data_IF_665575228044
#
_entry.id   IF_665575228044
#
_cell.length_a   1.000
_cell.length_b   1.000
_cell.length_c   1.000
_cell.angle_alpha   90.00
_cell.angle_beta   90.00
_cell.angle_gamma   90.00
#
_symmetry.space_group_name_H-M   'P 1'
#
loop_
_entity.id
_entity.type
_entity.pdbx_description
1 polymer ?
#
# COMPACT_ATOMS: atom_id res chain seq x y z
N UNK A 1 3.09 34.05 22.80
CA UNK A 1 3.94 33.16 21.70
C UNK A 1 2.80 32.92 20.74
N UNK A 2 3.04 33.27 19.65
CA UNK A 2 2.21 33.75 18.46
C UNK A 2 2.94 32.54 17.46
N UNK A 3 2.44 31.02 17.37
CA UNK A 3 2.42 29.92 16.59
C UNK A 3 2.57 29.99 15.29
N UNK A 4 3.94 30.48 14.61
CA UNK A 4 3.87 30.74 13.00
C UNK A 4 3.57 29.14 12.39
N UNK A 5 2.20 28.83 12.02
CA UNK A 5 1.93 28.31 11.18
C UNK A 5 2.22 28.85 9.64
N UNK A 6 3.12 28.42 9.28
CA UNK A 6 3.71 28.72 7.60
C UNK A 6 2.73 27.81 6.98
N UNK A 7 1.69 27.99 7.03
CA UNK A 7 0.49 27.27 5.34
C UNK A 7 1.16 27.31 4.37
N UNK A 8 1.60 26.30 4.19
CA UNK A 8 2.50 25.64 2.83
C UNK A 8 1.11 25.07 2.56
N UNK A 9 0.73 25.76 1.05
CA UNK A 9 -0.48 25.22 0.40
C UNK A 9 -0.11 23.96 0.09
N UNK A 10 -0.60 23.07 0.84
CA UNK A 10 -0.85 21.69 1.31
C UNK A 10 -1.12 20.97 -0.46
N UNK A 11 0.07 20.28 -1.42
CA UNK A 11 -0.53 20.20 -2.41
C UNK A 11 -1.65 19.31 -2.26
N UNK A 12 -2.90 19.31 -3.21
CA UNK A 12 -4.01 18.35 -3.35
C UNK A 12 -3.88 17.14 -4.19
N UNK A 13 -3.16 16.12 -3.46
CA UNK A 13 -2.99 14.95 -3.84
C UNK A 13 -4.23 13.71 -4.22
N UNK A 14 -4.43 12.37 -5.05
CA UNK A 14 -4.78 11.59 -5.50
C UNK A 14 -4.62 10.51 -4.45
N UNK A 15 -5.27 9.44 -3.65
CA UNK A 15 -4.62 8.17 -2.73
C UNK A 15 -5.52 6.98 -3.58
N UNK A 16 -4.78 6.42 -3.84
CA UNK A 16 -5.88 4.84 -3.56
C UNK A 16 -4.97 3.67 -2.57
N UNK A 17 -5.92 3.28 -1.78
CA UNK A 17 -5.75 2.17 -0.87
C UNK A 17 -6.33 0.85 -1.67
N UNK A 18 -5.80 -0.54 -1.49
CA UNK A 18 -6.33 -1.44 -1.84
C UNK A 18 -5.88 -2.33 -0.81
N UNK A 19 -6.84 -3.31 0.23
CA UNK A 19 -7.09 -3.99 0.20
C UNK A 19 -7.41 -5.39 -0.59
N UNK A 20 -5.91 -6.12 -0.18
CA UNK A 20 -6.36 -7.63 -0.68
C UNK A 20 -6.78 -8.33 -0.34
N UNK A 21 -6.74 -8.45 1.76
CA UNK A 21 -7.23 -9.07 2.30
C UNK A 21 -7.18 -8.95 3.74
N UNK A 22 -8.83 -8.97 4.20
CA UNK A 22 -9.02 -8.43 5.73
C UNK A 22 -10.20 -9.47 6.40
N UNK A 23 -9.85 -9.78 7.84
CA UNK A 23 -10.75 -10.40 8.52
C UNK A 23 -12.28 -10.07 8.11
N UNK A 24 -13.26 -10.59 8.30
CA UNK A 24 -14.89 -9.92 8.50
C UNK A 24 -14.92 -9.00 9.85
N UNK A 25 -14.26 -9.90 10.58
CA UNK A 25 -14.51 -8.88 12.02
C UNK A 25 -13.94 -7.78 11.87
N UNK A 26 -12.31 -7.24 11.11
CA UNK A 26 -12.06 -5.79 11.31
C UNK A 26 -12.44 -4.69 10.35
N UNK A 27 -13.36 -4.76 9.52
CA UNK A 27 -14.40 -4.66 8.08
C UNK A 27 -14.27 -2.86 8.55
N UNK A 28 -15.53 -3.28 9.53
CA UNK A 28 -16.02 -2.11 10.50
C UNK A 28 -15.14 -1.02 10.85
N UNK A 29 -13.94 -1.86 11.51
CA UNK A 29 -13.09 -1.53 12.18
C UNK A 29 -12.02 -0.25 11.01
N UNK A 30 -11.61 -1.05 10.27
CA UNK A 30 -11.27 -0.48 8.48
C UNK A 30 -12.21 0.60 8.41
N UNK A 31 -13.33 0.55 8.48
CA UNK A 31 -14.27 2.17 7.72
C UNK A 31 -14.03 3.26 8.91
N UNK A 32 -14.31 2.45 10.00
CA UNK A 32 -14.36 3.95 10.93
C UNK A 32 -12.86 4.36 10.22
N UNK A 33 -12.11 3.76 11.11
CA UNK A 33 -10.14 4.78 11.03
C UNK A 33 -10.49 5.46 10.06
N UNK A 34 -10.64 4.84 8.29
CA UNK A 34 -10.51 5.18 7.51
C UNK A 34 -11.28 6.66 7.47
N UNK A 35 -12.76 6.73 8.02
CA UNK A 35 -13.52 7.60 7.86
C UNK A 35 -12.71 9.12 9.15
N UNK A 36 -11.96 8.50 9.83
CA UNK A 36 -11.63 9.58 10.79
C UNK A 36 -10.37 10.29 10.51
N UNK A 37 -9.58 9.55 9.58
CA UNK A 37 -8.21 9.89 8.93
C UNK A 37 -8.73 10.71 8.22
N UNK A 38 -9.77 10.82 6.90
CA UNK A 38 -10.41 11.13 5.58
C UNK A 38 -11.64 12.46 6.10
N UNK A 39 -11.84 12.52 7.13
CA UNK A 39 -12.90 13.74 7.55
C UNK A 39 -13.85 13.28 7.25
N UNK A 40 -14.19 12.40 6.50
CA UNK A 40 -15.38 12.21 5.66
C UNK A 40 -16.03 10.67 5.87
N UNK A 41 -17.50 10.39 5.60
CA UNK A 41 -18.62 9.23 6.25
C UNK A 41 -17.66 8.43 4.79
N UNK A 42 -16.55 7.36 5.15
CA UNK A 42 -16.28 6.44 4.35
C UNK A 42 -16.85 5.16 4.80
N UNK A 43 -17.23 4.11 3.40
CA UNK A 43 -17.78 3.00 3.72
C UNK A 43 -17.23 2.25 2.61
N UNK A 44 -16.50 1.22 2.43
CA UNK A 44 -15.64 0.65 1.55
C UNK A 44 -16.86 -0.61 0.89
N UNK A 45 -16.59 -0.88 -0.25
CA UNK A 45 -17.40 -1.45 -0.98
C UNK A 45 -16.44 -2.90 -1.00
N UNK A 46 -17.12 -3.36 0.01
CA UNK A 46 -16.37 -5.09 1.02
C UNK A 46 -16.93 -5.89 -0.29
N UNK A 47 -15.63 -6.97 -0.90
CA UNK A 47 -16.18 -7.57 -1.96
C UNK A 47 -15.44 -9.22 -0.95
N UNK A 48 -16.10 -10.23 -1.01
CA UNK A 48 -15.38 -11.52 -0.73
C UNK A 48 -13.57 -11.83 -1.42
N UNK A 49 -12.94 -12.25 -0.75
CA UNK A 49 -11.54 -12.89 -1.12
C UNK A 49 -11.50 -14.17 -1.23
N UNK A 50 -11.77 -14.71 -2.51
CA UNK A 50 -11.35 -16.45 -2.78
C UNK A 50 -10.74 -16.97 -2.36
N UNK A 51 -9.23 -16.04 -2.43
CA UNK A 51 -7.95 -17.15 -2.23
C UNK A 51 -8.07 -16.98 -0.36
N UNK A 52 -8.52 -16.61 0.40
CA UNK A 52 -8.72 -16.88 1.77
C UNK A 52 -10.11 -16.50 2.35
N UNK A 53 -10.73 -18.21 2.97
CA UNK A 53 -11.68 -17.79 3.15
C UNK A 53 -12.39 -16.69 3.94
N UNK A 54 -13.13 -16.44 4.70
CA UNK A 54 -13.56 -15.45 5.58
C UNK A 54 -12.99 -14.30 5.75
N UNK A 55 -12.35 -13.77 4.91
CA UNK A 55 -11.70 -12.70 4.56
C UNK A 55 -12.21 -11.60 3.20
N UNK A 56 -11.89 -10.40 3.10
CA UNK A 56 -12.78 -9.36 1.88
C UNK A 56 -11.72 -8.38 1.80
N UNK A 57 -11.71 -8.09 0.16
CA UNK A 57 -11.14 -7.03 -0.18
C UNK A 57 -12.05 -5.87 -0.36
N UNK A 58 -11.42 -4.85 -0.41
CA UNK A 58 -11.68 -3.29 -1.19
C UNK A 58 -10.77 -2.30 -1.54
N UNK A 59 -11.16 -1.21 -2.37
CA UNK A 59 -10.62 -0.42 -2.72
C UNK A 59 -11.17 1.00 -2.62
N UNK A 60 -10.62 1.84 -2.03
CA UNK A 60 -10.59 3.32 -1.81
C UNK A 60 -9.70 4.26 -2.49
N UNK A 61 -10.26 5.38 -2.87
CA UNK A 61 -9.84 6.32 -3.49
C UNK A 61 -10.07 7.37 -3.09
N UNK A 62 -9.20 8.28 -2.51
CA UNK A 62 -9.54 9.97 -1.97
C UNK A 62 -8.55 10.97 -2.97
N UNK A 63 -8.84 12.35 -2.76
CA UNK A 63 -8.43 13.46 -3.44
C UNK A 63 -7.97 14.62 -1.33
N UNK A 64 -6.76 14.77 -1.59
CA UNK A 64 -6.83 15.07 -0.13
C UNK A 64 -5.11 15.92 -0.22
N UNK A 65 -5.07 16.51 1.05
CA UNK A 65 -3.56 16.88 1.58
C UNK A 65 -2.50 16.08 1.02
N UNK A 66 -1.32 16.00 0.75
CA UNK A 66 -0.12 15.40 0.42
C UNK A 66 0.45 14.59 1.95
N UNK A 67 0.72 13.36 2.22
CA UNK A 67 0.78 12.83 3.27
C UNK A 67 -0.75 12.03 3.89
N UNK A 68 -1.26 11.82 3.36
CA UNK A 68 -2.86 11.06 3.59
C UNK A 68 -2.42 9.59 3.33
N UNK A 69 -1.53 9.63 2.49
CA UNK A 69 -1.64 8.19 2.28
C UNK A 69 -0.37 7.18 3.65
N UNK A 70 0.21 8.25 3.54
CA UNK A 70 1.27 7.78 4.91
C UNK A 70 0.89 7.67 6.28
N UNK A 71 -0.34 8.49 6.64
CA UNK A 71 -1.30 8.54 7.75
C UNK A 71 -2.23 7.39 7.53
N UNK A 72 -2.96 7.05 6.56
CA UNK A 72 -4.07 5.63 6.16
C UNK A 72 -2.60 4.17 6.38
N UNK A 73 -1.61 4.38 5.95
CA UNK A 73 -0.58 2.82 5.72
C UNK A 73 -0.19 3.06 7.09
N UNK A 74 -0.20 3.58 8.10
CA UNK A 74 0.35 4.29 9.51
C UNK A 74 -0.79 3.97 10.39
N UNK A 75 -1.73 3.70 10.16
CA UNK A 75 -2.74 3.62 11.20
C UNK A 75 -3.06 1.74 10.61
N UNK A 76 -3.21 1.34 9.36
CA UNK A 76 -4.12 0.20 9.16
C UNK A 76 -2.65 -0.93 9.57
N UNK A 77 -1.12 -0.56 9.22
CA UNK A 77 0.01 -1.26 9.74
C UNK A 77 -0.01 -1.89 11.10
N UNK A 78 -0.75 -1.45 12.00
CA UNK A 78 -0.69 -1.73 13.74
C UNK A 78 -2.58 -3.20 13.71
N UNK A 79 -2.74 -3.56 12.86
CA UNK A 79 -3.62 -4.52 12.60
C UNK A 79 -3.06 -5.69 12.26
N UNK A 80 -3.28 -6.72 12.54
CA UNK A 80 -2.52 -7.95 12.70
C UNK A 80 -3.44 -8.35 11.41
N UNK A 81 -2.89 -9.38 10.56
CA UNK A 81 -3.80 -10.34 9.20
C UNK A 81 -4.31 -9.58 8.30
N UNK A 82 -4.19 -8.28 8.29
CA UNK A 82 -4.43 -7.35 6.95
C UNK A 82 -2.94 -7.35 5.85
N UNK A 83 -3.92 -7.37 4.85
CA UNK A 83 -2.52 -7.18 2.91
C UNK A 83 -3.50 -6.20 2.73
N UNK A 84 -2.63 -5.04 2.39
CA UNK A 84 -3.18 -3.75 2.09
C UNK A 84 -1.83 -3.31 1.13
N UNK A 85 -2.41 -2.14 0.01
CA UNK A 85 -1.02 -1.39 -0.47
C UNK A 85 -1.61 -0.26 -0.35
N UNK A 86 -0.64 1.01 -0.05
CA UNK A 86 -1.54 2.51 -0.42
C UNK A 86 -0.40 3.30 -1.61
N UNK A 87 -1.23 3.94 -2.57
CA UNK A 87 -0.37 4.39 -3.37
C UNK A 87 -1.25 6.59 -3.10
N UNK A 88 -0.10 6.93 -3.24
CA UNK A 88 -0.27 8.82 -3.41
C UNK A 88 0.55 9.25 -4.74
N UNK A 89 -0.43 9.67 -5.54
CA UNK A 89 -0.04 9.73 -6.41
C UNK A 89 0.09 11.63 -6.79
N UNK A 90 1.44 12.48 -7.16
CA UNK A 90 1.68 13.61 -7.00
C UNK A 90 2.22 13.55 -8.25
N UNK A 91 2.56 15.29 -8.82
CA UNK A 91 2.94 15.57 -10.21
C UNK A 91 3.94 14.84 -10.65
N UNK A 92 5.32 15.05 -9.73
CA UNK A 92 6.35 14.31 -10.20
C UNK A 92 6.55 13.12 -9.66
N UNK A 93 5.63 11.74 -9.57
CA UNK A 93 6.16 11.04 -9.16
C UNK A 93 4.85 10.30 -7.82
N UNK A 94 5.26 9.31 -6.88
CA UNK A 94 4.30 8.84 -6.01
C UNK A 94 4.91 8.55 -4.74
N UNK A 95 4.05 8.09 -3.83
CA UNK A 95 4.59 6.85 -2.86
C UNK A 95 3.51 5.56 -2.52
N UNK A 96 4.33 4.75 -2.51
CA UNK A 96 4.03 3.21 -2.28
C UNK A 96 4.72 2.87 -1.51
N UNK A 97 3.35 2.04 -0.38
CA UNK A 97 3.39 1.64 1.00
C UNK A 97 2.33 -0.22 0.36
N UNK A 98 3.24 -0.92 1.10
CA UNK A 98 3.10 -2.52 0.76
C UNK A 98 2.82 -3.05 2.44
N UNK A 99 1.70 -3.24 2.62
CA UNK A 99 1.75 -3.82 3.79
C UNK A 99 2.02 -5.56 4.13
N UNK A 100 2.36 -6.64 4.42
CA UNK A 100 1.85 -7.66 4.66
C UNK A 100 2.49 -8.36 6.16
N UNK A 101 1.03 -9.47 6.62
CA UNK A 101 1.63 -10.09 8.49
C UNK A 101 3.12 -10.14 8.67
N UNK A 102 3.30 -11.02 7.67
CA UNK A 102 4.62 -11.49 7.57
C UNK A 102 6.04 -10.94 7.53
N UNK A 103 5.91 -9.57 6.76
CA UNK A 103 7.20 -8.66 5.89
C UNK A 103 6.79 -7.55 6.90
N UNK A 104 6.06 -7.10 7.02
CA UNK A 104 5.51 -5.89 7.50
C UNK A 104 5.67 -4.74 6.72
N UNK A 105 5.86 -3.34 6.98
CA UNK A 105 5.68 -2.28 6.18
C UNK A 105 6.77 -2.15 4.70
N UNK A 106 6.42 -1.99 3.81
CA UNK A 106 7.83 -1.40 2.73
C UNK A 106 6.99 -0.29 2.69
N UNK A 107 7.83 0.66 2.14
CA UNK A 107 7.77 1.98 1.49
C UNK A 107 8.85 2.08 0.31
N UNK A 108 8.13 2.66 -0.43
CA UNK A 108 8.85 3.07 -2.02
C UNK A 108 8.59 4.35 -2.31
N UNK A 109 9.22 5.15 -2.83
CA UNK A 109 9.21 6.44 -4.00
C UNK A 109 8.54 5.71 -5.21
N UNK A 110 7.93 6.40 -6.11
CA UNK A 110 7.43 6.10 -7.49
C UNK A 110 7.62 6.76 -8.46
N UNK A 111 8.12 6.40 -9.65
CA UNK A 111 7.83 7.32 -11.00
C UNK A 111 6.30 7.47 -11.18
N UNK A 112 5.73 8.64 -12.73
CA UNK A 112 4.89 8.44 -12.70
C UNK A 112 4.17 7.08 -13.08
N UNK A 113 4.78 6.21 -13.46
CA UNK A 113 4.01 5.18 -13.86
C UNK A 113 4.03 3.87 -12.89
N UNK A 114 4.23 4.14 -11.62
CA UNK A 114 4.15 3.55 -10.68
C UNK A 114 5.66 2.73 -10.48
N UNK A 115 6.58 2.80 -11.65
CA UNK A 115 7.95 1.96 -10.83
C UNK A 115 8.85 2.63 -9.81
N UNK A 116 8.95 2.03 -9.04
CA UNK A 116 9.63 2.26 -7.85
C UNK A 116 10.81 2.43 -8.04
N UNK A 117 11.65 3.59 -7.53
CA UNK A 117 12.88 4.45 -7.52
C UNK A 117 13.53 4.01 -6.82
N UNK A 118 14.74 3.74 -6.67
CA UNK A 118 15.91 3.65 -5.87
C UNK A 118 16.82 4.60 -5.88
N UNK A 119 17.36 5.67 -4.59
CA UNK A 119 18.23 6.57 -4.22
C UNK A 119 19.59 5.49 -4.33
N UNK A 120 20.21 6.67 -4.57
CA UNK A 120 21.91 6.73 -4.86
C UNK A 120 22.34 6.12 -3.26
N UNK A 121 21.94 6.71 -1.65
CA UNK A 121 21.76 6.47 -0.92
C UNK A 121 21.57 4.95 -0.61
N UNK A 122 20.25 4.19 -0.72
CA UNK A 122 20.26 3.10 -0.99
C UNK A 122 21.21 2.32 -1.44
N UNK A 123 21.97 1.92 -2.38
CA UNK A 123 22.21 1.30 -3.37
C UNK A 123 23.46 1.34 -2.36
N UNK A 124 24.12 2.43 -2.09
CA UNK A 124 25.76 2.56 -0.99
C UNK A 124 25.03 1.84 -0.05
N UNK A 125 24.10 1.65 0.66
CA UNK A 125 23.57 1.13 1.90
C UNK A 125 23.83 -0.49 2.05
N UNK A 126 23.19 -0.78 0.57
CA UNK A 126 22.93 -2.40 0.23
C UNK A 126 24.66 -2.50 0.28
N UNK A 127 25.14 -1.90 -0.33
CA UNK A 127 26.57 -2.35 -1.38
C UNK A 127 27.28 -2.45 0.12
N UNK A 128 27.44 -1.52 1.22
CA UNK A 128 28.26 -1.07 2.19
C UNK A 128 27.74 -2.52 3.16
N UNK A 129 26.51 -2.84 3.36
CA UNK A 129 25.99 -4.09 3.97
C UNK A 129 26.34 -5.48 3.90
N UNK A 130 26.62 -5.60 2.33
CA UNK A 130 26.45 -6.67 1.64
C UNK A 130 28.00 -7.14 1.56
N UNK A 131 28.49 -8.88 1.58
CA UNK A 131 30.11 -9.23 1.33
C UNK A 131 29.95 -10.29 0.07
N UNK A 132 28.88 -10.25 -0.58
CA UNK A 132 29.21 -11.33 -1.86
C UNK A 132 27.95 -10.65 -2.27
N UNK A 133 27.95 -10.85 -3.85
CA UNK A 133 26.89 -11.09 -4.55
C UNK A 133 25.07 -11.67 -4.34
N UNK A 134 25.13 -12.76 -3.53
CA UNK A 134 24.35 -12.89 -3.42
C UNK A 134 23.45 -11.93 -1.87
N UNK A 135 24.55 -11.51 -1.07
CA UNK A 135 23.50 -10.47 -0.02
C UNK A 135 23.35 -9.44 -1.17
N UNK A 136 23.93 -8.62 -2.01
CA UNK A 136 23.87 -7.53 -2.71
C UNK A 136 22.05 -7.61 -3.69
N UNK A 137 22.21 -8.90 -3.81
CA UNK A 137 20.85 -9.43 -4.80
C UNK A 137 19.83 -9.43 -3.87
N UNK A 138 19.88 -9.97 -2.04
CA UNK A 138 18.57 -9.83 -1.51
C UNK A 138 18.61 -8.91 -0.88
N UNK A 139 19.93 -7.86 -0.70
CA UNK A 139 19.22 -6.13 -0.70
C UNK A 139 18.99 -5.37 -1.63
N UNK A 140 18.96 -5.69 -2.64
CA UNK A 140 18.08 -4.72 -3.92
C UNK A 140 16.90 -5.29 -3.71
N UNK A 141 16.55 -6.74 -3.73
CA UNK A 141 15.11 -7.32 -3.90
C UNK A 141 14.07 -6.72 -2.95
N UNK A 142 15.15 -6.88 -1.64
CA UNK A 142 14.65 -6.20 -0.07
C UNK A 142 13.97 -4.55 -0.79
N UNK A 143 15.33 -3.29 -0.87
CA UNK A 143 14.65 -2.44 -1.16
C UNK A 143 13.73 -1.62 -1.92
N UNK A 144 13.80 -3.07 -3.13
CA UNK A 144 12.54 -3.13 -4.30
C UNK A 144 11.27 -3.33 -3.80
N UNK A 145 11.14 -3.71 -3.03
CA UNK A 145 10.07 -4.94 -2.13
C UNK A 145 9.83 -6.39 -2.84
N UNK A 146 10.34 -7.17 -3.49
CA UNK A 146 10.05 -8.15 -4.67
C UNK A 146 9.07 -8.97 -3.71
N UNK A 147 9.75 -9.38 -2.28
CA UNK A 147 8.56 -10.12 -1.70
C UNK A 147 7.20 -9.66 -1.60
N UNK A 148 7.37 -8.29 -0.81
CA UNK A 148 5.92 -7.87 -0.94
C UNK A 148 4.90 -7.80 -1.96
N UNK A 149 5.69 -7.24 -3.29
CA UNK A 149 5.28 -7.58 -4.46
C UNK A 149 4.50 -9.03 -4.86
N UNK A 150 5.22 -10.16 -4.64
CA UNK A 150 5.26 -11.43 -4.53
C UNK A 150 3.86 -11.91 -3.48
N UNK A 151 3.81 -11.44 -2.31
CA UNK A 151 3.24 -12.27 -1.84
C UNK A 151 1.53 -11.36 -2.26
N UNK A 152 1.55 -10.22 -2.36
CA UNK A 152 0.41 -9.13 -2.47
C UNK A 152 -0.13 -9.88 -4.16
N UNK A 153 0.36 -9.90 -5.34
CA UNK A 153 0.18 -10.23 -6.35
C UNK A 153 -0.67 -11.53 -6.41
N UNK A 154 -0.69 -12.56 -5.18
CA UNK A 154 -1.51 -13.65 -5.42
C UNK A 154 -2.82 -13.22 -5.37
N UNK A 155 -3.28 -12.09 -4.46
CA UNK A 155 -4.74 -11.84 -4.11
C UNK A 155 -4.89 -10.84 -5.58
N UNK A 156 -4.17 -10.57 -6.13
CA UNK A 156 -4.55 -9.43 -7.74
C UNK A 156 -5.22 -10.46 -8.56
N UNK A 157 -4.68 -11.66 -8.85
CA UNK A 157 -4.46 -12.60 -9.74
C UNK A 157 -6.25 -13.35 -10.13
N UNK A 158 -6.78 -13.53 -8.90
CA UNK A 158 -8.35 -14.03 -8.43
C UNK A 158 -9.17 -13.46 -9.00
N UNK A 159 -9.22 -11.92 -9.66
CA UNK A 159 -9.99 -11.63 -10.63
C UNK A 159 -10.21 -12.04 -11.85
N UNK A 160 -9.04 -12.40 -12.36
CA UNK A 160 -9.07 -12.73 -13.72
C UNK A 160 -9.35 -14.19 -14.22
N UNK A 161 -10.03 -14.85 -12.99
CA UNK A 161 -9.93 -16.72 -13.10
C UNK A 161 -11.95 -16.67 -13.52
N UNK A 162 -12.72 -15.52 -12.57
CA UNK A 162 -14.20 -15.54 -13.06
C UNK A 162 -14.68 -15.86 -14.74
N UNK A 163 -13.94 -14.80 -15.38
CA UNK A 163 -13.95 -14.29 -16.82
C UNK A 163 -13.15 -15.55 -17.57
N UNK A 164 -12.74 -16.09 -17.39
CA UNK A 164 -12.05 -17.87 -18.02
C UNK A 164 -13.16 -18.71 -17.85
N UNK A 165 -13.91 -18.96 -16.65
CA UNK A 165 -14.48 -20.16 -16.13
C UNK A 165 -16.10 -19.69 -17.11
N UNK A 166 -16.61 -18.45 -16.94
CA UNK A 166 -17.93 -17.60 -17.44
C UNK A 166 -18.12 -17.80 -19.17
N UNK A 167 -17.13 -18.14 -19.84
CA UNK A 167 -16.94 -18.57 -21.56
C UNK A 167 -16.65 -19.79 -22.01
N UNK A 168 -17.19 -20.67 -21.50
CA UNK A 168 -16.52 -22.17 -21.80
C UNK A 168 -17.70 -22.52 -21.41
N UNK A 169 -19.01 -22.30 -21.83
CA UNK A 169 -20.23 -22.98 -21.52
C UNK A 169 -20.67 -22.43 -23.01
#
# INVERSE_FOLDING_TARGET
>A
MQRLTRSSAALVVRGVLTIHSAPSALRDHIDWALADLLGSTVRCDWTPQMLKAGTFKCTLTWRDRQGVGAAVASALRSWHYIYFEVHEDTNDGGELFRFTPELGIHRAVTDLTGAVLIGQNQINAVLAESFDEESIRAGLALIIGNEWESELERFRGVNHQEISHLRAI
#
